data_IF_234452584514
#
_entry.id   IF_234452584514
#
_cell.length_a   1.000
_cell.length_b   1.000
_cell.length_c   1.000
_cell.angle_alpha   90.00
_cell.angle_beta   90.00
_cell.angle_gamma   90.00
#
_symmetry.space_group_name_H-M   'P 1'
#
loop_
_entity.id
_entity.type
_entity.pdbx_description
1 polymer ?
#
# COMPACT_ATOMS: atom_id res chain seq x y z
N UNK A 1 12.52 32.46 -13.46
CA UNK A 1 12.91 30.93 -14.18
C UNK A 1 11.74 29.79 -13.53
N UNK A 2 10.52 29.42 -14.70
CA UNK A 2 10.03 28.55 -14.06
C UNK A 2 11.05 27.16 -13.44
N UNK A 3 10.64 27.49 -12.30
CA UNK A 3 10.99 25.64 -11.75
C UNK A 3 10.63 24.21 -12.81
N UNK A 4 12.18 23.85 -13.14
CA UNK A 4 11.69 23.03 -14.27
C UNK A 4 10.67 21.58 -13.70
N UNK A 5 10.18 21.02 -14.76
CA UNK A 5 9.38 20.27 -14.36
C UNK A 5 10.31 18.82 -13.71
N UNK A 6 10.40 18.85 -13.13
CA UNK A 6 11.18 17.46 -12.48
C UNK A 6 10.44 15.99 -12.51
N UNK A 7 10.56 15.67 -13.19
CA UNK A 7 9.75 14.58 -13.14
C UNK A 7 10.32 13.35 -12.52
N UNK A 8 9.39 12.76 -11.49
CA UNK A 8 9.11 11.90 -10.14
C UNK A 8 10.11 11.05 -10.90
N UNK A 9 10.76 9.79 -10.19
CA UNK A 9 11.49 8.61 -10.26
C UNK A 9 10.94 7.83 -9.30
N UNK A 10 9.82 6.97 -9.64
CA UNK A 10 9.88 6.02 -8.40
C UNK A 10 10.11 5.14 -8.11
N UNK A 11 10.44 4.70 -7.52
CA UNK A 11 10.15 2.89 -7.35
C UNK A 11 9.60 2.37 -6.39
N UNK A 12 8.79 1.03 -6.64
CA UNK A 12 8.28 0.34 -6.01
C UNK A 12 8.41 -0.64 -4.72
N UNK A 13 7.53 -1.01 -3.88
CA UNK A 13 8.55 -2.15 -2.45
C UNK A 13 7.22 -2.38 -2.39
N UNK A 14 7.45 -3.88 -2.51
CA UNK A 14 6.40 -4.79 -1.55
C UNK A 14 7.07 -5.72 -0.72
N UNK A 15 6.75 -5.10 0.85
CA UNK A 15 6.87 -5.95 1.78
C UNK A 15 6.49 -7.05 2.45
N UNK A 16 7.39 -7.93 2.28
CA UNK A 16 6.18 -9.47 2.35
C UNK A 16 7.25 -10.59 3.59
N UNK A 17 6.78 -11.02 4.44
CA UNK A 17 7.30 -12.09 5.87
C UNK A 17 6.17 -13.08 5.79
N UNK A 18 7.15 -13.99 6.17
CA UNK A 18 5.75 -15.64 6.02
C UNK A 18 5.18 -15.20 7.37
N UNK A 19 5.64 -14.76 8.56
CA UNK A 19 4.96 -14.44 9.75
C UNK A 19 3.37 -13.89 9.92
N UNK A 20 2.89 -14.50 9.03
CA UNK A 20 1.09 -13.88 9.50
C UNK A 20 0.63 -14.99 10.17
N UNK A 21 -0.32 -13.99 11.35
CA UNK A 21 -0.60 -14.33 12.37
C UNK A 21 -2.54 -15.33 12.07
N UNK A 22 -2.68 -14.88 11.07
CA UNK A 22 -4.32 -15.33 10.92
C UNK A 22 -4.26 -15.89 9.67
N UNK A 23 -2.56 -16.07 8.98
CA UNK A 23 -3.11 -16.83 7.80
C UNK A 23 -1.20 -17.31 7.60
N UNK A 24 -0.69 -18.01 8.47
CA UNK A 24 0.80 -18.74 8.26
C UNK A 24 1.10 -18.66 6.49
N UNK A 25 2.42 -18.15 6.42
CA UNK A 25 2.72 -18.76 5.25
C UNK A 25 2.25 -17.90 3.79
N UNK A 26 1.11 -17.04 4.69
CA UNK A 26 0.66 -15.84 3.30
C UNK A 26 1.20 -15.53 1.70
N UNK A 27 1.77 -15.23 2.13
CA UNK A 27 3.24 -14.20 0.89
C UNK A 27 3.06 -15.79 -0.32
N UNK A 28 3.42 -17.09 0.50
CA UNK A 28 3.47 -17.77 -0.55
C UNK A 28 2.08 -18.62 -0.91
N UNK A 29 0.82 -18.42 -0.34
CA UNK A 29 -0.21 -18.82 -0.56
C UNK A 29 -0.58 -18.93 -2.10
N UNK A 30 -1.06 -20.60 -2.44
CA UNK A 30 -1.37 -20.48 -3.79
C UNK A 30 -2.71 -19.96 -4.10
N UNK A 31 -2.59 -19.17 -5.23
CA UNK A 31 -3.85 -18.50 -5.86
C UNK A 31 -3.75 -18.60 -7.21
N UNK A 32 -4.57 -19.70 -7.95
CA UNK A 32 -4.69 -19.81 -9.29
C UNK A 32 -3.27 -20.32 -10.02
N UNK A 33 -2.41 -21.06 -8.91
CA UNK A 33 -0.77 -21.81 -9.59
C UNK A 33 0.08 -20.60 -9.63
N UNK A 34 -0.10 -19.50 -8.92
CA UNK A 34 1.05 -18.36 -8.48
C UNK A 34 0.69 -17.97 -6.70
N UNK A 35 2.05 -17.95 -6.57
CA UNK A 35 2.27 -17.42 -5.19
C UNK A 35 1.40 -16.00 -5.38
N UNK A 36 0.74 -15.56 -3.76
CA UNK A 36 0.31 -14.56 -3.46
C UNK A 36 1.06 -13.28 -4.04
N UNK A 37 2.37 -13.29 -3.39
CA UNK A 37 3.10 -12.56 -3.67
C UNK A 37 4.08 -12.12 -5.10
N UNK A 38 4.07 -13.09 -5.48
CA UNK A 38 4.26 -12.82 -7.54
C UNK A 38 2.66 -12.46 -8.06
N UNK A 39 1.78 -12.40 -7.45
CA UNK A 39 0.45 -12.40 -8.13
C UNK A 39 0.71 -10.30 -8.15
N UNK A 40 1.10 -10.09 -6.62
CA UNK A 40 1.03 -8.64 -6.42
C UNK A 40 2.56 -8.08 -6.94
N UNK A 41 3.28 -8.28 -7.65
CA UNK A 41 4.52 -8.22 -7.99
C UNK A 41 4.06 -7.98 -9.85
N UNK A 42 3.23 -8.72 -10.42
CA UNK A 42 2.42 -8.83 -11.88
C UNK A 42 1.93 -7.65 -11.59
N UNK A 43 1.33 -7.42 -10.74
CA UNK A 43 0.26 -5.83 -10.81
C UNK A 43 1.19 -4.78 -10.38
N UNK A 44 2.11 -5.00 -9.83
CA UNK A 44 2.78 -3.88 -9.76
C UNK A 44 3.76 -3.29 -10.79
N UNK A 45 4.23 -4.44 -11.59
CA UNK A 45 5.03 -4.61 -13.02
C UNK A 45 4.11 -3.82 -13.93
N UNK A 46 2.48 -4.35 -13.86
CA UNK A 46 1.79 -3.78 -15.16
C UNK A 46 1.58 -2.44 -14.79
N UNK A 47 1.47 -1.65 -13.62
CA UNK A 47 1.80 -0.48 -13.45
C UNK A 47 2.44 0.72 -14.44
N UNK A 48 4.08 0.16 -13.96
CA UNK A 48 4.44 0.34 -15.32
C UNK A 48 5.27 1.81 -14.70
N UNK A 49 5.61 2.50 -13.99
CA UNK A 49 5.34 3.50 -13.59
C UNK A 49 6.92 3.72 -12.56
N UNK A 50 7.63 2.17 -12.60
CA UNK A 50 8.88 2.34 -12.16
C UNK A 50 9.32 0.97 -11.98
N UNK A 51 10.71 0.59 -11.68
CA UNK A 51 11.67 -0.38 -11.05
C UNK A 51 10.32 -1.40 -9.76
N UNK A 52 10.33 -2.29 -9.81
CA UNK A 52 9.53 -3.15 -8.94
C UNK A 52 10.34 -3.82 -7.95
N UNK A 53 10.06 -4.33 -7.04
CA UNK A 53 11.01 -5.36 -5.89
C UNK A 53 10.31 -5.75 -4.99
N UNK A 54 10.32 -6.80 -4.69
CA UNK A 54 9.86 -7.34 -3.17
C UNK A 54 10.97 -6.99 -2.46
N UNK A 55 10.64 -6.47 -1.15
CA UNK A 55 11.43 -6.62 0.97
C UNK A 55 10.96 -7.63 1.44
N UNK A 56 11.50 -8.70 1.28
CA UNK A 56 11.69 -10.31 1.81
C UNK A 56 11.76 -10.14 3.35
N UNK A 57 11.29 -10.59 3.95
CA UNK A 57 11.59 -11.16 5.33
C UNK A 57 12.44 -12.17 5.59
N UNK A 58 11.88 -13.46 4.53
CA UNK A 58 12.42 -14.75 4.30
C UNK A 58 13.05 -14.84 3.27
N UNK A 59 14.13 -16.17 3.42
CA UNK A 59 14.35 -16.51 1.92
C UNK A 59 13.38 -17.13 1.26
N UNK A 60 12.45 -18.09 1.65
CA UNK A 60 11.67 -18.82 0.61
C UNK A 60 10.55 -17.89 -0.45
N UNK A 61 10.54 -16.33 0.35
CA UNK A 61 10.06 -15.11 -0.93
C UNK A 61 10.64 -15.06 -2.11
N UNK A 62 11.75 -14.77 -0.95
CA UNK A 62 13.25 -14.24 -1.97
C UNK A 62 13.07 -15.42 -3.42
N UNK A 63 13.03 -16.81 -3.26
CA UNK A 63 13.05 -17.83 -3.88
C UNK A 63 12.36 -17.89 -4.94
N UNK A 64 10.91 -18.02 -4.03
CA UNK A 64 9.63 -17.47 -5.34
C UNK A 64 9.60 -16.49 -5.70
N UNK A 65 10.11 -15.32 -5.60
CA UNK A 65 10.04 -14.40 -6.54
C UNK A 65 10.79 -14.17 -7.73
N UNK A 66 12.32 -14.63 -7.15
CA UNK A 66 13.39 -14.91 -8.81
C UNK A 66 12.73 -15.68 -9.38
N UNK A 67 12.79 -17.31 -8.94
CA UNK A 67 11.67 -18.23 -9.69
C UNK A 67 10.56 -17.45 -10.69
N UNK A 68 10.23 -16.57 -10.86
CA UNK A 68 9.24 -15.92 -11.41
C UNK A 68 9.47 -14.82 -12.22
N UNK A 69 11.39 -14.18 -12.11
CA UNK A 69 11.94 -13.59 -13.00
C UNK A 69 11.67 -12.30 -11.99
N UNK A 70 11.40 -11.71 -10.83
CA UNK A 70 10.93 -10.67 -10.43
C UNK A 70 12.20 -10.55 -9.72
N UNK A 71 12.66 -9.30 -8.93
CA UNK A 71 13.17 -8.74 -8.08
C UNK A 71 13.05 -9.06 -6.73
N UNK A 72 13.98 -9.48 -5.86
CA UNK A 72 13.50 -9.02 -4.30
C UNK A 72 14.82 -8.73 -3.46
N UNK A 73 14.25 -8.57 -2.28
CA UNK A 73 16.08 -7.83 -1.56
C UNK A 73 15.84 -8.89 -0.01
N UNK A 74 16.46 -9.52 0.13
CA UNK A 74 16.27 -10.21 2.05
C UNK A 74 17.02 -8.56 2.50
N UNK A 75 15.43 -8.45 3.80
CA UNK A 75 15.79 -7.61 4.87
C UNK A 75 15.80 -8.45 6.28
N UNK A 76 16.20 -7.77 7.16
CA UNK A 76 16.03 -8.31 8.42
C UNK A 76 14.21 -8.62 8.76
N UNK A 77 14.26 -10.20 9.18
CA UNK A 77 12.46 -10.78 9.61
C UNK A 77 12.58 -9.73 10.46
N UNK A 78 13.08 -9.24 11.47
CA UNK A 78 12.40 -8.78 13.16
C UNK A 78 11.91 -6.97 12.53
N UNK A 79 12.19 -6.71 11.55
CA UNK A 79 11.84 -5.37 11.36
C UNK A 79 10.27 -5.24 11.83
N UNK A 80 9.98 -3.82 12.41
CA UNK A 80 8.95 -3.62 12.97
C UNK A 80 7.75 -3.62 12.12
N UNK A 81 7.80 -3.44 10.88
CA UNK A 81 6.75 -2.56 10.18
C UNK A 81 7.16 -2.52 8.54
N UNK A 82 5.91 -2.87 8.04
CA UNK A 82 6.36 -3.12 6.42
C UNK A 82 7.17 -1.84 6.07
N UNK A 83 6.82 -0.90 6.44
CA UNK A 83 7.63 0.51 6.13
C UNK A 83 8.73 0.58 6.26
N UNK A 84 9.31 0.17 7.47
CA UNK A 84 10.88 -0.18 8.05
C UNK A 84 11.13 -1.08 7.23
N UNK A 85 10.78 -1.87 6.36
CA UNK A 85 11.11 -3.14 5.51
C UNK A 85 11.17 -2.39 4.23
N UNK A 86 10.64 -1.72 3.75
CA UNK A 86 11.03 -1.23 2.34
C UNK A 86 11.77 -0.09 2.59
N UNK A 87 12.05 0.47 3.24
CA UNK A 87 13.03 1.25 3.71
C UNK A 87 14.36 0.93 3.67
N UNK A 88 14.69 -0.47 4.51
CA UNK A 88 15.83 -1.36 4.31
C UNK A 88 15.86 -1.59 3.47
N UNK A 89 15.42 -2.28 2.11
CA UNK A 89 15.20 -2.42 0.75
C UNK A 89 15.61 -1.25 -0.26
N UNK A 90 15.13 -0.13 0.10
CA UNK A 90 15.68 0.90 -0.66
C UNK A 90 17.14 1.20 -0.12
N UNK A 91 17.57 1.14 0.59
CA UNK A 91 18.68 1.30 0.98
C UNK A 91 20.09 0.41 0.39
N UNK A 92 19.50 -1.06 0.02
CA UNK A 92 20.16 -1.43 -0.44
C UNK A 92 19.83 -1.83 -2.24
N UNK A 93 18.85 -1.34 -2.64
CA UNK A 93 18.56 -1.02 -4.14
C UNK A 93 19.06 0.27 -4.32
N UNK A 94 19.01 1.12 -3.99
CA UNK A 94 19.39 2.81 -4.39
C UNK A 94 20.46 3.73 -3.27
N UNK A 95 21.59 3.02 -3.25
CA UNK A 95 22.67 3.86 -2.06
C UNK A 95 22.64 5.29 -2.24
N UNK A 96 22.23 5.94 -3.74
CA UNK A 96 22.71 6.60 -4.34
C UNK A 96 21.43 7.56 -3.98
N UNK A 97 20.51 7.67 -4.25
CA UNK A 97 19.33 8.08 -3.52
C UNK A 97 18.43 8.87 -4.93
N UNK A 98 18.65 7.77 -5.94
CA UNK A 98 18.01 8.22 -7.77
C UNK A 98 16.63 8.29 -7.33
N UNK A 99 15.96 7.39 -6.28
CA UNK A 99 14.20 7.00 -6.63
C UNK A 99 13.70 8.16 -5.41
N UNK A 100 13.16 9.29 -5.98
CA UNK A 100 12.60 10.40 -5.20
C UNK A 100 11.29 10.29 -4.72
N UNK A 101 10.58 9.31 -5.12
CA UNK A 101 9.42 8.58 -4.83
C UNK A 101 9.39 6.89 -4.51
N UNK A 102 8.80 6.64 -3.62
CA UNK A 102 8.63 5.44 -3.08
C UNK A 102 7.16 4.82 -2.84
N UNK A 103 6.87 4.11 -3.43
CA UNK A 103 5.57 3.07 -3.78
C UNK A 103 5.50 2.25 -2.43
N UNK A 104 4.67 2.34 -1.37
CA UNK A 104 4.62 0.93 -1.01
C UNK A 104 3.41 0.03 -1.22
N UNK A 105 3.22 -0.52 -1.82
CA UNK A 105 2.32 -1.89 -2.08
C UNK A 105 2.12 -2.97 -1.16
N UNK A 106 1.39 -3.19 -0.61
CA UNK A 106 1.41 -4.56 0.42
C UNK A 106 0.79 -5.83 0.06
N UNK A 107 1.74 -6.73 0.07
CA UNK A 107 1.82 -8.16 -0.46
C UNK A 107 0.85 -8.66 -0.82
N UNK A 108 -0.28 -8.40 0.05
CA UNK A 108 -2.04 -9.23 0.32
C UNK A 108 -2.83 -9.10 -0.34
N UNK A 109 -2.65 -7.86 -1.70
CA UNK A 109 -3.39 -7.02 -2.42
C UNK A 109 -3.46 -7.97 -3.98
N UNK A 110 -3.36 -9.02 -4.14
CA UNK A 110 -3.11 -10.09 -5.10
C UNK A 110 -3.58 -9.47 -6.41
N UNK A 111 -5.08 -8.60 -6.79
CA UNK A 111 -5.85 -8.40 -7.56
C UNK A 111 -5.75 -6.87 -7.47
N UNK A 112 -4.59 -5.72 -7.20
CA UNK A 112 -4.90 -4.13 -7.58
C UNK A 112 -5.00 -3.99 -8.72
N UNK A 113 -5.49 -2.90 -9.05
CA UNK A 113 -5.41 -2.91 -10.46
C UNK A 113 -4.34 -1.76 -10.88
N UNK A 114 -3.37 -1.90 -11.70
CA UNK A 114 -2.48 -0.90 -11.98
C UNK A 114 -2.80 0.67 -11.95
N UNK A 115 -4.03 0.58 -12.02
CA UNK A 115 -4.46 2.36 -12.26
C UNK A 115 -5.07 2.84 -10.63
N UNK A 116 -4.83 1.74 -9.88
CA UNK A 116 -5.00 2.26 -8.32
C UNK A 116 -3.24 2.77 -7.93
N UNK A 117 -2.43 1.97 -8.26
CA UNK A 117 -0.96 1.89 -7.94
C UNK A 117 -0.60 3.55 -8.57
N UNK A 118 -0.75 3.59 -10.01
CA UNK A 118 -0.91 4.90 -10.74
C UNK A 118 -1.21 6.03 -9.96
N UNK A 119 -2.99 6.09 -9.58
CA UNK A 119 -3.72 6.92 -8.80
C UNK A 119 -2.55 7.28 -7.28
N UNK A 120 -2.39 6.53 -6.84
CA UNK A 120 -1.44 6.73 -5.95
C UNK A 120 0.13 7.28 -6.25
N UNK A 121 0.65 6.89 -7.22
CA UNK A 121 1.69 7.62 -7.59
C UNK A 121 1.79 9.23 -8.33
N UNK A 122 0.77 9.69 -8.85
CA UNK A 122 0.08 10.48 -9.84
C UNK A 122 -0.48 11.60 -8.49
N UNK A 123 -0.99 11.42 -7.47
CA UNK A 123 -1.53 12.51 -6.76
C UNK A 123 -0.46 12.75 -6.19
N UNK A 124 1.00 12.25 -5.71
CA UNK A 124 2.32 13.02 -5.46
C UNK A 124 2.89 14.29 -6.37
N UNK A 125 2.08 13.90 -7.34
CA UNK A 125 3.07 14.82 -8.60
C UNK A 125 1.79 16.16 -8.74
N UNK A 126 0.61 15.57 -8.34
CA UNK A 126 -0.20 16.67 -8.56
C UNK A 126 -0.80 17.63 -7.47
N UNK A 127 -0.29 16.82 -6.32
CA UNK A 127 -0.02 17.89 -4.80
C UNK A 127 1.37 17.66 -4.29
N UNK A 128 2.36 18.59 -4.93
CA UNK A 128 3.68 19.24 -4.30
C UNK A 128 3.99 19.12 -2.93
N UNK A 129 3.04 19.44 -2.02
CA UNK A 129 2.74 19.11 -0.91
C UNK A 129 2.47 18.21 0.17
N UNK A 130 2.42 17.12 -0.84
CA UNK A 130 1.76 16.20 -0.11
C UNK A 130 3.48 15.42 0.20
N UNK A 131 3.26 15.01 1.58
CA UNK A 131 4.48 14.55 1.66
C UNK A 131 4.16 12.90 1.44
N UNK A 132 3.22 11.91 1.84
CA UNK A 132 2.29 10.93 1.44
C UNK A 132 0.99 11.43 0.06
N UNK A 133 0.87 10.30 -0.34
CA UNK A 133 0.00 10.00 -0.64
C UNK A 133 -0.89 8.53 -0.43
N UNK A 134 -2.00 8.56 -0.67
CA UNK A 134 -3.01 6.70 -0.65
C UNK A 134 -4.10 6.52 -1.06
N UNK A 135 -4.60 5.78 -0.98
CA UNK A 135 -6.03 5.75 -1.75
C UNK A 135 -7.32 5.48 -1.06
N UNK A 136 -8.60 5.57 -1.26
CA UNK A 136 -9.44 5.18 -0.91
C UNK A 136 -10.64 5.16 -1.85
N UNK A 137 -11.77 4.35 -1.17
CA UNK A 137 -12.85 4.36 -2.06
C UNK A 137 -14.05 4.86 -1.46
N UNK A 138 -15.42 4.92 -1.65
CA UNK A 138 -16.59 5.14 -1.22
C UNK A 138 -17.04 3.93 -0.53
N UNK A 139 -17.77 4.05 0.37
CA UNK A 139 -18.70 2.82 0.87
C UNK A 139 -19.22 2.18 0.20
N UNK A 140 -19.66 0.66 0.07
CA UNK A 140 -20.29 0.09 -0.65
C UNK A 140 -22.04 -0.16 0.15
N UNK A 141 -22.04 -0.29 1.47
CA UNK A 141 -23.03 -0.65 2.07
C UNK A 141 -22.80 0.14 3.19
N UNK A 142 -24.13 0.00 3.92
CA UNK A 142 -24.15 0.54 5.79
C UNK A 142 -23.26 -0.23 6.31
N UNK A 143 -22.69 -1.54 6.27
CA UNK A 143 -22.01 -2.67 7.20
C UNK A 143 -20.46 -2.05 6.91
N UNK A 144 -19.79 -1.43 5.91
CA UNK A 144 -18.44 -1.08 5.72
C UNK A 144 -18.43 0.09 6.57
N UNK A 145 -19.38 1.24 6.97
CA UNK A 145 -19.43 2.32 8.26
C UNK A 145 -19.22 1.87 9.46
N UNK A 146 -19.76 1.03 9.64
CA UNK A 146 -19.73 -0.16 11.10
C UNK A 146 -18.81 -1.06 10.71
N UNK A 147 -18.28 -1.83 10.32
CA UNK A 147 -16.97 -2.35 10.04
C UNK A 147 -15.44 -1.83 10.40
N UNK A 148 -14.68 -2.47 12.01
CA UNK A 148 -13.99 -1.93 12.82
C UNK A 148 -12.38 -2.51 11.63
N UNK A 149 -12.96 -3.16 10.71
CA UNK A 149 -11.77 -3.61 10.11
C UNK A 149 -11.68 -3.04 9.07
N UNK A 150 -11.90 -2.51 8.45
CA UNK A 150 -12.53 -1.37 7.43
C UNK A 150 -11.76 0.42 7.80
N UNK A 151 -10.91 0.64 8.01
CA UNK A 151 -10.49 1.96 8.35
C UNK A 151 -11.23 3.30 7.19
N UNK A 152 -11.38 4.09 8.05
CA UNK A 152 -12.03 5.19 7.30
C UNK A 152 -11.42 6.53 7.37
N UNK A 153 -11.47 7.06 5.92
CA UNK A 153 -10.51 8.17 5.91
C UNK A 153 -11.35 9.67 6.47
N UNK A 154 -11.31 10.54 6.98
CA UNK A 154 -11.55 11.65 7.02
C UNK A 154 -11.29 12.60 6.01
N UNK A 155 -11.75 13.01 5.04
CA UNK A 155 -10.96 14.11 4.26
C UNK A 155 -11.54 15.32 3.64
N UNK A 156 -10.70 16.08 3.63
CA UNK A 156 -11.23 17.32 2.85
C UNK A 156 -10.51 17.44 1.50
N UNK A 157 -12.13 16.84 1.00
CA UNK A 157 -12.15 16.90 -0.52
C UNK A 157 -11.99 17.87 -1.45
N UNK A 158 -11.13 17.53 -2.76
CA UNK A 158 -10.93 18.54 -3.66
C UNK A 158 -12.74 18.47 -4.23
N UNK A 159 -12.54 19.90 -4.99
CA UNK A 159 -13.83 20.61 -5.78
C UNK A 159 -14.32 19.31 -6.84
N UNK A 160 -13.48 18.77 -7.78
CA UNK A 160 -13.51 17.54 -8.54
C UNK A 160 -14.25 16.44 -7.85
N UNK A 161 -14.14 16.42 -6.19
CA UNK A 161 -14.03 14.84 -5.74
C UNK A 161 -13.01 13.80 -6.25
N UNK A 162 -12.39 13.59 -6.58
CA UNK A 162 -11.10 12.83 -7.60
C UNK A 162 -10.29 12.91 -6.20
N UNK A 163 -9.87 13.42 -5.17
CA UNK A 163 -8.87 13.51 -4.11
C UNK A 163 -9.41 14.19 -3.64
N UNK A 164 -8.60 14.14 -2.16
CA UNK A 164 -8.75 14.60 -0.95
C UNK A 164 -7.81 14.78 0.32
N UNK A 165 -7.29 15.51 0.63
CA UNK A 165 -6.15 15.59 2.17
C UNK A 165 -6.84 15.22 2.96
N UNK A 166 -6.31 14.17 3.36
CA UNK A 166 -6.90 13.44 4.78
C UNK A 166 -6.49 14.12 5.91
N UNK A 167 -7.50 14.48 6.99
CA UNK A 167 -7.58 15.12 8.26
C UNK A 167 -7.72 14.36 9.40
N UNK A 168 -8.03 12.91 9.11
CA UNK A 168 -7.61 11.44 10.10
C UNK A 168 -7.97 10.24 9.46
N UNK A 169 -7.88 9.28 10.23
CA UNK A 169 -8.28 8.27 10.33
C UNK A 169 -8.83 7.51 10.74
N UNK A 170 -9.99 6.23 11.44
CA UNK A 170 -10.12 5.87 11.84
C UNK A 170 -11.08 3.96 11.99
N UNK A 171 -10.79 3.43 12.69
CA UNK A 171 -11.55 2.22 12.68
C UNK A 171 -12.94 2.42 13.43
N UNK A 172 -13.41 3.81 14.11
CA UNK A 172 -14.88 3.94 14.26
C UNK A 172 -16.01 4.23 13.40
N UNK A 173 -17.47 4.02 14.12
CA UNK A 173 -18.32 4.94 13.24
C UNK A 173 -18.35 6.07 12.69
N UNK A 174 -18.52 6.70 11.41
CA UNK A 174 -18.45 8.19 11.13
C UNK A 174 -20.14 8.60 10.68
N UNK A 175 -20.77 9.04 11.59
CA UNK A 175 -21.92 9.92 11.65
C UNK A 175 -22.13 10.68 10.92
N UNK A 176 -23.20 11.33 10.29
CA UNK A 176 -23.81 11.97 9.50
C UNK A 176 -24.56 11.80 7.80
N UNK A 177 -24.59 12.45 6.86
CA UNK A 177 -24.64 12.11 5.43
C UNK A 177 -23.88 12.26 5.05
N UNK A 178 -23.94 11.82 3.96
CA UNK A 178 -22.56 11.67 2.61
C UNK A 178 -21.78 10.44 2.67
N UNK A 179 -20.43 10.54 1.63
CA UNK A 179 -20.00 9.25 1.84
C UNK A 179 -19.40 9.08 2.78
N UNK A 180 -19.02 8.21 3.36
CA UNK A 180 -18.06 7.72 3.90
C UNK A 180 -16.86 6.79 2.96
N UNK A 181 -15.59 7.38 3.29
CA UNK A 181 -14.65 7.35 2.42
C UNK A 181 -13.89 5.90 3.28
N UNK A 182 -13.71 4.71 2.71
CA UNK A 182 -12.60 3.47 3.14
C UNK A 182 -11.38 3.54 2.67
N UNK A 183 -10.31 3.66 3.56
CA UNK A 183 -8.93 3.68 3.72
C UNK A 183 -8.88 2.13 2.94
N UNK A 184 -7.56 2.06 1.50
CA UNK A 184 -6.90 0.89 1.57
C UNK A 184 -5.48 1.74 1.29
N UNK A 185 -4.87 0.47 2.00
CA UNK A 185 -3.13 0.53 2.41
C UNK A 185 -2.19 0.53 1.37
N UNK A 186 -2.17 1.18 0.65
CA UNK A 186 -1.36 1.59 -0.59
C UNK A 186 -0.79 2.87 -0.31
N UNK A 187 0.63 3.24 -0.16
CA UNK A 187 0.88 4.32 0.39
C UNK A 187 2.32 5.21 -1.22
N UNK A 188 2.43 6.71 -1.21
CA UNK A 188 3.57 6.92 -1.88
C UNK A 188 4.02 7.69 -0.86
N UNK A 189 5.47 7.32 -0.86
CA UNK A 189 6.07 8.70 -0.13
C UNK A 189 6.99 9.19 -0.71
N UNK A 190 7.05 10.71 -0.42
CA UNK A 190 8.51 11.22 -1.17
C UNK A 190 9.58 10.61 -0.16
N UNK A 191 10.67 9.91 -0.84
CA UNK A 191 11.67 9.47 0.13
C UNK A 191 11.88 9.61 1.40
N UNK A 192 12.32 11.80 1.23
CA UNK A 192 12.48 11.96 2.75
C UNK A 192 11.31 11.98 3.61
N UNK A 193 9.94 11.97 3.10
CA UNK A 193 8.73 11.46 4.12
C UNK A 193 9.16 10.17 5.09
N UNK A 194 9.59 9.29 3.75
CA UNK A 194 9.75 7.95 4.60
C UNK A 194 10.65 7.96 5.39
N UNK A 195 11.71 8.54 5.43
CA UNK A 195 13.13 8.41 6.16
C UNK A 195 12.31 9.51 7.45
N UNK A 196 11.68 10.11 7.08
CA UNK A 196 11.26 10.66 8.75
C UNK A 196 10.38 10.07 9.45
N UNK A 197 9.27 9.29 8.53
CA UNK A 197 8.22 8.50 9.02
C UNK A 197 8.74 7.62 10.06
N UNK A 198 9.89 6.58 9.67
CA UNK A 198 10.40 5.48 9.72
C UNK A 198 11.39 5.75 11.02
N UNK A 199 12.33 7.20 10.99
CA UNK A 199 12.64 7.38 12.12
C UNK A 199 11.96 8.05 13.69
N UNK A 200 10.22 7.74 13.50
CA UNK A 200 9.66 8.15 14.57
C UNK A 200 9.72 7.20 15.12
N UNK A 201 9.19 6.71 16.71
CA UNK A 201 8.30 5.98 16.93
C UNK A 201 7.24 6.04 17.32
N UNK A 202 6.36 4.87 16.66
CA UNK A 202 5.08 4.94 17.15
C UNK A 202 4.28 5.75 18.05
N UNK A 203 3.65 6.51 17.61
CA UNK A 203 2.38 7.60 18.14
C UNK A 203 1.37 7.44 18.77
N UNK A 204 0.92 8.02 19.88
CA UNK A 204 -0.47 7.74 20.95
C UNK A 204 -1.54 7.25 19.70
N UNK A 205 -1.88 8.16 18.81
CA UNK A 205 -2.68 8.19 18.00
C UNK A 205 -2.57 6.81 16.99
N UNK A 206 -1.55 6.59 16.49
CA UNK A 206 -1.08 5.42 15.54
C UNK A 206 -1.82 3.86 17.02
N UNK A 207 -1.16 3.90 17.93
CA UNK A 207 -1.41 2.77 18.90
C UNK A 207 -2.71 2.89 19.43
N UNK A 208 -3.71 3.36 19.93
CA UNK A 208 -5.25 3.43 19.65
C UNK A 208 -5.65 3.28 18.25
N UNK A 209 -5.49 3.48 17.70
CA UNK A 209 -6.02 3.59 16.40
C UNK A 209 -5.77 1.99 15.70
N UNK A 210 -4.55 1.38 15.94
CA UNK A 210 -3.86 0.60 15.49
C UNK A 210 -3.48 1.14 13.66
N UNK A 211 -3.29 1.94 13.12
CA UNK A 211 -2.95 2.32 11.75
C UNK A 211 -1.94 3.48 11.69
N UNK A 212 -1.03 2.89 11.33
CA UNK A 212 0.46 3.33 11.22
C UNK A 212 0.08 5.21 10.84
N UNK A 213 -0.32 5.10 9.41
CA UNK A 213 -0.47 6.36 9.30
C UNK A 213 -0.82 7.29 10.25
N UNK A 214 -1.30 7.23 11.01
CA UNK A 214 -1.23 8.66 12.16
C UNK A 214 -0.41 8.88 12.59
N UNK A 215 0.32 8.14 12.93
CA UNK A 215 2.34 8.96 13.34
C UNK A 215 2.31 10.36 11.80
N UNK A 216 2.16 9.82 10.82
CA UNK A 216 2.40 10.83 9.85
C UNK A 216 2.05 12.21 10.53
N UNK A 217 0.17 11.64 10.19
CA UNK A 217 -0.77 13.15 11.04
C UNK A 217 0.27 14.10 12.20
N UNK A 218 0.37 12.95 12.64
CA UNK A 218 0.95 13.36 14.73
C UNK A 218 1.96 14.07 14.35
N UNK A 219 2.78 14.03 13.57
CA UNK A 219 4.33 14.41 12.94
C UNK A 219 4.23 15.85 12.27
N UNK A 220 2.77 16.64 11.92
CA UNK A 220 2.75 17.27 10.76
C UNK A 220 2.70 16.94 9.42
N UNK A 221 3.12 15.73 9.32
CA UNK A 221 3.20 15.72 8.01
C UNK A 221 1.78 15.79 6.51
N UNK A 222 1.74 15.90 5.62
CA UNK A 222 0.49 16.01 4.67
C UNK A 222 -0.06 14.73 4.26
N UNK A 223 -1.04 13.92 3.93
CA UNK A 223 -1.49 12.88 3.11
C UNK A 223 -2.57 13.49 2.48
N UNK A 224 -2.42 12.59 1.68
CA UNK A 224 -3.66 13.08 0.25
C UNK A 224 -4.13 11.49 -0.26
N UNK A 225 -5.36 11.47 -0.47
CA UNK A 225 -6.07 10.17 -0.86
C UNK A 225 -6.67 10.62 -2.57
N UNK A 226 -6.23 9.50 -2.91
CA UNK A 226 -6.80 9.52 -4.50
C UNK A 226 -8.52 8.77 -4.20
N UNK A 227 -9.13 9.04 -5.59
CA UNK A 227 -10.65 8.53 -4.90
C UNK A 227 -10.73 7.43 -5.98
N UNK A 228 -10.51 5.88 -5.57
CA UNK A 228 -11.05 5.08 -6.74
C UNK A 228 -11.75 4.61 -7.30
N UNK A 229 -12.62 3.74 -8.07
CA UNK A 229 -13.86 3.08 -8.41
C UNK A 229 -14.25 2.16 -7.55
N UNK A 230 -13.10 1.07 -7.85
CA UNK A 230 -13.17 -0.32 -6.92
C UNK A 230 -12.34 -0.57 -6.07
N UNK A 231 -12.56 -1.53 -5.36
CA UNK A 231 -11.95 -1.19 -3.90
C UNK A 231 -10.99 -2.45 -4.48
N UNK A 232 -9.82 -2.58 -3.62
CA UNK A 232 -8.57 -3.71 -4.08
C UNK A 232 -9.16 -4.70 -3.19
N UNK A 233 -9.04 -6.02 -3.21
CA UNK A 233 -9.70 -7.06 -2.28
C UNK A 233 -7.81 -7.68 -2.08
N UNK A 234 -8.73 -7.43 -0.75
CA UNK A 234 -7.28 -7.49 0.14
C UNK A 234 -7.41 -9.19 1.06
N UNK A 235 -5.95 -10.44 1.20
CA UNK A 235 -6.31 -11.47 1.30
C UNK A 235 -5.63 -10.97 3.08
N UNK A 236 -6.62 -11.22 3.89
CA UNK A 236 -6.26 -10.99 5.39
C UNK A 236 -6.38 -12.76 6.51
N UNK A 237 -7.33 -13.66 5.80
CA UNK A 237 -7.54 -14.54 6.24
C UNK A 237 -8.34 -15.88 5.44
N UNK A 238 -8.25 -16.88 6.23
CA UNK A 238 -8.92 -18.36 5.02
C UNK A 238 -9.77 -17.90 3.91
N UNK A 239 -10.55 -17.47 4.33
CA UNK A 239 -11.91 -16.87 3.77
C UNK A 239 -11.46 -15.94 3.01
N UNK A 240 -10.35 -14.72 2.91
CA UNK A 240 -10.43 -14.36 1.68
C UNK A 240 -9.49 -14.79 0.83
N UNK A 241 -8.91 -15.60 1.37
CA UNK A 241 -7.88 -16.62 0.31
C UNK A 241 -8.88 -17.36 -0.45
N UNK A 242 -10.14 -17.76 0.07
CA UNK A 242 -10.84 -18.96 -0.92
C UNK A 242 -11.15 -17.84 -2.27
N UNK A 243 -12.32 -16.44 -1.47
CA UNK A 243 -12.38 -15.26 -2.15
C UNK A 243 -11.71 -14.91 -3.60
N UNK A 244 -10.11 -15.04 -3.21
CA UNK A 244 -9.16 -14.53 -4.02
C UNK A 244 -9.42 -15.66 -5.18
N UNK A 245 -8.87 -17.42 -4.76
CA UNK A 245 -8.86 -17.89 -5.54
C UNK A 245 -10.20 -18.41 -6.55
N UNK A 246 -11.49 -17.98 -5.96
CA UNK A 246 -12.97 -18.07 -6.78
C UNK A 246 -12.27 -16.91 -7.82
N UNK A 247 -11.96 -15.36 -7.51
CA UNK A 247 -11.59 -14.52 -8.46
C UNK A 247 -10.66 -14.70 -9.76
N UNK A 248 -9.60 -15.62 -9.08
CA UNK A 248 -8.26 -15.83 -10.12
C UNK A 248 -9.14 -17.09 -10.79
N UNK A 249 -10.01 -17.92 -10.71
CA UNK A 249 -10.66 -18.99 -11.62
C UNK A 249 -11.81 -18.11 -12.92
N UNK A 250 -12.09 -16.95 -12.04
CA UNK A 250 -13.09 -16.47 -13.12
C UNK A 250 -12.73 -15.46 -14.18
N UNK A 251 -11.25 -15.56 -13.63
CA UNK A 251 -10.38 -14.71 -14.87
C UNK A 251 -9.39 -15.58 -15.53
N UNK A 252 -9.63 -17.30 -15.44
CA UNK A 252 -8.99 -18.18 -16.49
C UNK A 252 -7.79 -18.24 -15.83
N UNK A 253 -7.83 -18.31 -14.30
CA UNK A 253 -6.77 -19.37 -13.75
C UNK A 253 -6.91 -20.58 -13.55
N UNK A 254 -5.63 -21.54 -13.71
CA UNK A 254 -5.71 -23.02 -13.17
C UNK A 254 -6.49 -23.28 -12.06
N UNK A 255 -7.44 -24.08 -11.45
CA UNK A 255 -7.75 -24.43 -10.46
C UNK A 255 -6.98 -24.83 -9.42
#
# INVERSE_FOLDING_TARGET
>A
MAPGLRFMTPILLIPARMAATRLPGKPLADIGGLPMIVRVLRQAEAAGIGPVAVAAGDAEIVEAVEAAGGRAVLTDPDLPSGSDRILAALGALDPEGRFDVVINLQGDIPFIAPEAIRACADLLDQQPHADISTVMVAEAGPEDRTNPDMPKVVAAMDPDGRSGRALYFTRSVLYGDGPVWIHHGIYGYRRAALERFTAAPPSPLERRERLEQLRALEMGMTIWSAVLDEAPVSVDNPADLERARAHARRLGAPA
#
